data_IF_714548161178
#
_entry.id   IF_714548161178
#
_cell.length_a   1.000
_cell.length_b   1.000
_cell.length_c   1.000
_cell.angle_alpha   90.00
_cell.angle_beta   90.00
_cell.angle_gamma   90.00
#
_symmetry.space_group_name_H-M   'P 1'
#
loop_
_entity.id
_entity.type
_entity.pdbx_description
1 polymer ?
#
# COMPACT_ATOMS: atom_id res chain seq x y z
N UNK A 1 20.70 -12.42 -1.53
CA UNK A 1 20.88 -12.69 -2.98
C UNK A 1 21.76 -11.24 -3.94
N UNK A 2 21.75 -11.30 -5.06
CA UNK A 2 21.85 -9.96 -6.04
C UNK A 2 20.79 -9.78 -6.30
N UNK A 3 20.59 -8.03 -6.56
CA UNK A 3 19.38 -7.40 -7.53
C UNK A 3 18.91 -8.43 -7.96
N UNK A 4 17.81 -8.83 -8.61
CA UNK A 4 16.46 -9.64 -9.45
C UNK A 4 17.30 -9.21 -11.30
N UNK A 5 17.41 -9.96 -11.86
CA UNK A 5 18.00 -9.45 -13.07
C UNK A 5 17.29 -8.85 -14.04
N UNK A 6 15.82 -9.44 -14.01
CA UNK A 6 14.89 -8.35 -14.86
C UNK A 6 14.66 -7.00 -14.08
N UNK A 7 14.65 -7.08 -12.88
CA UNK A 7 14.87 -5.15 -12.35
C UNK A 7 15.47 -5.00 -12.30
N UNK A 8 17.24 -5.13 -12.43
CA UNK A 8 18.16 -4.63 -12.99
C UNK A 8 18.35 -4.23 -14.01
N UNK A 9 17.78 -5.08 -15.19
CA UNK A 9 17.71 -4.70 -16.69
C UNK A 9 16.56 -3.52 -17.18
N UNK A 10 15.35 -3.37 -15.79
CA UNK A 10 14.45 -2.48 -16.03
C UNK A 10 15.46 -1.05 -16.00
N UNK A 11 16.12 -1.12 -14.47
CA UNK A 11 16.40 0.23 -14.19
C UNK A 11 17.72 0.77 -15.18
N UNK A 12 18.18 -0.42 -15.75
CA UNK A 12 19.28 0.08 -17.39
C UNK A 12 18.55 0.55 -18.00
N UNK A 13 16.70 0.34 -18.16
CA UNK A 13 16.52 1.24 -19.86
C UNK A 13 15.82 2.14 -18.98
N UNK A 14 16.10 2.97 -17.67
CA UNK A 14 14.95 3.88 -16.97
C UNK A 14 16.06 4.95 -17.81
N UNK A 15 15.25 6.14 -17.93
CA UNK A 15 16.08 7.88 -18.50
C UNK A 15 17.00 8.07 -17.48
N UNK A 16 17.97 8.67 -17.64
CA UNK A 16 18.89 9.44 -16.65
C UNK A 16 17.68 10.45 -16.01
N UNK A 17 17.98 10.29 -14.72
CA UNK A 17 17.42 11.15 -13.71
C UNK A 17 17.43 12.84 -14.43
N UNK A 18 15.97 13.49 -14.18
CA UNK A 18 15.83 14.85 -14.74
C UNK A 18 16.07 15.84 -13.52
N UNK A 19 17.31 16.62 -13.62
CA UNK A 19 17.37 17.70 -12.12
C UNK A 19 16.61 18.99 -12.31
N UNK A 20 16.02 18.99 -13.19
CA UNK A 20 14.62 19.77 -13.13
C UNK A 20 13.69 19.91 -12.03
N UNK A 21 12.94 20.95 -11.63
CA UNK A 21 11.91 20.71 -9.94
C UNK A 21 11.32 19.83 -10.71
N UNK A 22 10.60 19.12 -9.65
CA UNK A 22 9.47 18.14 -9.51
C UNK A 22 8.17 18.80 -10.31
N UNK A 23 7.94 17.81 -11.17
CA UNK A 23 6.61 18.31 -11.77
C UNK A 23 5.43 17.83 -11.80
N UNK A 24 4.35 17.62 -10.68
CA UNK A 24 3.44 16.26 -10.09
C UNK A 24 2.71 15.92 -11.28
N UNK A 25 2.10 16.55 -12.40
CA UNK A 25 1.23 16.51 -13.86
C UNK A 25 2.05 16.04 -14.47
N UNK A 26 2.92 16.22 -15.30
CA UNK A 26 3.90 15.53 -16.19
C UNK A 26 4.67 13.79 -15.33
N UNK A 27 5.25 14.12 -13.78
CA UNK A 27 5.30 13.00 -13.67
C UNK A 27 3.72 11.79 -13.50
N UNK A 28 2.46 12.37 -13.30
CA UNK A 28 0.96 11.33 -13.07
C UNK A 28 1.20 11.20 -14.60
N UNK A 29 1.21 11.97 -15.68
CA UNK A 29 0.97 11.68 -16.67
C UNK A 29 2.42 10.47 -17.51
N UNK A 30 3.39 10.95 -16.96
CA UNK A 30 4.38 9.26 -17.45
C UNK A 30 4.18 8.23 -16.73
N UNK A 31 3.58 8.25 -15.62
CA UNK A 31 3.25 7.08 -14.72
C UNK A 31 1.50 6.24 -15.28
N UNK A 32 0.70 6.70 -15.82
CA UNK A 32 -0.14 6.40 -16.47
C UNK A 32 -0.25 6.56 -17.86
N UNK A 33 0.84 6.56 -18.61
CA UNK A 33 1.03 6.32 -19.84
C UNK A 33 1.85 4.98 -20.13
N UNK A 34 2.31 3.81 -19.03
CA UNK A 34 2.69 2.32 -19.11
C UNK A 34 1.50 1.62 -18.66
N UNK A 35 -0.14 1.97 -18.65
CA UNK A 35 -1.15 1.21 -17.59
C UNK A 35 -1.32 0.33 -18.85
N UNK A 36 -1.81 -1.29 -18.32
CA UNK A 36 -1.80 -2.07 -19.86
C UNK A 36 -3.11 -1.90 -20.39
N UNK A 37 -3.35 -2.46 -21.58
CA UNK A 37 -4.69 -2.09 -21.79
C UNK A 37 -5.83 -3.31 -21.42
N UNK A 38 -6.86 -2.61 -21.44
CA UNK A 38 -7.94 -3.38 -20.70
C UNK A 38 -7.96 -5.07 -21.01
N UNK A 39 -7.78 -5.45 -22.26
CA UNK A 39 -7.46 -6.81 -22.95
C UNK A 39 -6.78 -7.11 -22.23
N UNK A 40 -5.34 -7.11 -21.85
CA UNK A 40 -4.61 -7.77 -21.13
C UNK A 40 -4.56 -8.02 -19.88
N UNK A 41 -5.43 -7.19 -19.03
CA UNK A 41 -5.80 -7.07 -17.64
C UNK A 41 -5.92 -8.44 -17.09
N UNK A 42 -5.34 -8.91 -16.13
CA UNK A 42 -6.43 -10.38 -15.32
C UNK A 42 -7.67 -10.35 -15.06
N UNK A 43 -8.30 -11.04 -15.53
CA UNK A 43 -9.85 -11.55 -15.86
C UNK A 43 -10.31 -11.42 -14.54
N UNK A 44 -11.50 -10.75 -14.01
CA UNK A 44 -11.88 -10.79 -12.92
C UNK A 44 -13.70 -11.13 -13.41
N UNK A 45 -14.54 -11.81 -12.18
CA UNK A 45 -15.97 -12.12 -12.50
C UNK A 45 -16.66 -10.55 -13.01
N UNK A 46 -16.42 -8.92 -11.97
CA UNK A 46 -16.78 -8.20 -12.11
C UNK A 46 -15.45 -6.72 -12.06
N UNK A 47 -15.37 -6.37 -12.42
CA UNK A 47 -14.83 -4.75 -12.39
C UNK A 47 -15.50 -3.52 -12.20
N UNK A 48 -15.55 -2.86 -11.27
CA UNK A 48 -16.62 -1.57 -11.57
C UNK A 48 -16.11 -0.43 -10.68
N UNK A 49 -15.87 0.69 -11.36
CA UNK A 49 -16.06 2.22 -11.09
C UNK A 49 -17.44 2.66 -10.66
N UNK A 50 -17.25 3.38 -9.35
CA UNK A 50 -18.16 3.67 -8.44
C UNK A 50 -17.53 5.01 -7.29
N UNK A 51 -18.51 5.68 -6.87
CA UNK A 51 -17.81 6.60 -5.71
C UNK A 51 -18.71 6.30 -4.42
N UNK A 52 -17.85 6.53 -3.54
CA UNK A 52 -18.40 6.47 -2.03
C UNK A 52 -18.46 8.04 -1.63
N UNK A 53 -19.69 8.24 -0.99
CA UNK A 53 -19.91 9.50 -0.64
C UNK A 53 -19.70 9.67 0.91
N UNK A 54 -18.98 10.78 1.16
CA UNK A 54 -17.92 10.78 2.21
C UNK A 54 -18.31 12.57 2.88
N UNK A 55 -18.01 12.73 4.16
CA UNK A 55 -18.32 14.22 4.68
C UNK A 55 -17.28 14.90 4.04
N UNK A 56 -16.28 14.93 3.48
CA UNK A 56 -15.37 15.48 2.15
C UNK A 56 -15.48 15.48 1.10
N UNK A 57 -16.76 14.69 0.66
CA UNK A 57 -17.33 14.78 -0.73
C UNK A 57 -17.12 13.40 -1.21
N UNK A 58 -17.54 13.29 -2.49
CA UNK A 58 -17.20 11.99 -3.48
C UNK A 58 -16.12 11.54 -3.79
N UNK A 59 -15.96 10.20 -2.75
CA UNK A 59 -14.37 9.27 -3.14
C UNK A 59 -14.62 8.14 -4.67
N UNK A 60 -13.29 8.45 -5.83
CA UNK A 60 -13.81 7.51 -6.41
C UNK A 60 -13.49 6.03 -5.64
N UNK A 61 -14.07 5.11 -5.97
CA UNK A 61 -13.61 3.61 -6.18
C UNK A 61 -13.65 2.69 -6.57
N UNK A 62 -12.95 1.89 -7.73
CA UNK A 62 -13.12 0.76 -8.11
C UNK A 62 -13.29 -0.57 -7.29
N UNK A 63 -14.16 -1.61 -7.63
CA UNK A 63 -14.70 -2.23 -6.75
C UNK A 63 -14.11 -3.81 -7.84
N UNK A 64 -13.57 -4.60 -7.14
CA UNK A 64 -13.13 -5.77 -8.12
C UNK A 64 -13.78 -6.97 -7.41
N UNK A 65 -14.21 -7.76 -8.00
CA UNK A 65 -14.77 -9.05 -7.32
C UNK A 65 -14.40 -9.93 -8.38
N UNK A 66 -13.56 -10.98 -7.33
CA UNK A 66 -12.83 -12.09 -7.94
C UNK A 66 -13.58 -13.17 -8.76
N UNK A 67 -14.79 -13.94 -8.62
CA UNK A 67 -15.71 -14.86 -8.74
C UNK A 67 -17.23 -14.69 -8.75
N UNK A 68 -18.06 -15.57 -9.19
CA UNK A 68 -19.26 -14.91 -8.80
C UNK A 68 -19.79 -15.47 -7.30
N UNK A 69 -18.56 -16.61 -7.02
CA UNK A 69 -19.82 -17.22 -5.61
C UNK A 69 -18.80 -16.27 -4.30
N UNK A 70 -19.64 -15.90 -3.46
CA UNK A 70 -19.46 -15.07 -2.12
C UNK A 70 -18.38 -14.98 -2.10
N UNK A 71 -17.95 -13.91 -2.31
CA UNK A 71 -16.55 -13.55 -1.69
C UNK A 71 -17.00 -13.34 0.01
N UNK A 72 -16.24 -13.27 0.33
CA UNK A 72 -16.16 -13.61 1.95
C UNK A 72 -15.08 -12.13 2.50
N UNK A 73 -15.84 -11.21 2.60
CA UNK A 73 -14.96 -9.82 3.08
C UNK A 73 -14.63 -9.09 2.25
N UNK A 74 -13.96 -8.35 2.50
CA UNK A 74 -13.48 -7.04 1.81
C UNK A 74 -12.36 -6.45 2.01
N UNK A 75 -10.92 -6.06 0.91
CA UNK A 75 -9.68 -5.79 1.23
C UNK A 75 -10.23 -4.29 0.59
N UNK A 76 -9.78 -3.25 1.43
CA UNK A 76 -9.63 -1.90 0.97
C UNK A 76 -7.73 -1.51 0.69
N UNK A 77 -7.81 -1.29 -0.54
CA UNK A 77 -6.87 -0.80 -1.07
C UNK A 77 -6.13 0.69 -1.27
N UNK A 78 -4.98 0.83 -0.89
CA UNK A 78 -4.58 2.50 -1.11
C UNK A 78 -3.37 2.33 -2.12
N UNK A 79 -3.28 2.98 -3.02
CA UNK A 79 -2.37 2.58 -4.33
C UNK A 79 -0.66 3.54 -3.74
N UNK A 80 0.31 3.31 -3.93
CA UNK A 80 1.63 3.88 -3.75
C UNK A 80 1.31 5.03 -4.94
N UNK A 81 2.74 5.76 -4.65
CA UNK A 81 3.09 6.64 -5.42
C UNK A 81 3.08 8.32 -4.54
N UNK A 82 3.82 7.92 -3.55
CA UNK A 82 4.88 9.21 -2.38
C UNK A 82 3.71 10.16 -2.62
N UNK A 83 2.22 9.64 -2.50
CA UNK A 83 1.09 10.63 -1.71
C UNK A 83 0.78 12.01 -2.92
N UNK A 84 1.40 11.84 -4.41
CA UNK A 84 1.19 12.77 -5.33
C UNK A 84 1.36 12.10 -6.83
N UNK A 85 1.63 10.55 -6.87
CA UNK A 85 1.51 9.54 -7.80
C UNK A 85 0.49 8.46 -7.73
N UNK A 86 0.69 7.92 -8.62
CA UNK A 86 -0.30 6.52 -8.56
C UNK A 86 -2.01 6.75 -8.94
N UNK A 87 -2.41 5.81 -9.26
CA UNK A 87 -3.98 5.91 -9.80
C UNK A 87 -5.12 4.26 -9.42
N UNK A 88 -6.19 4.71 -9.73
CA UNK A 88 -7.11 3.57 -9.73
C UNK A 88 -6.62 2.38 -10.88
N UNK A 89 -5.87 3.18 -12.43
CA UNK A 89 -5.43 2.74 -13.24
C UNK A 89 -4.24 2.15 -12.81
N UNK A 90 -2.97 2.95 -12.63
CA UNK A 90 -1.68 2.68 -12.34
C UNK A 90 -1.89 1.23 -11.27
N UNK A 91 -2.45 1.38 -10.53
CA UNK A 91 -2.67 -0.11 -9.63
C UNK A 91 -3.71 -1.46 -10.18
N UNK A 92 -4.25 -0.68 -11.29
CA UNK A 92 -5.60 -2.06 -11.42
C UNK A 92 -5.01 -3.54 -11.46
N UNK A 93 -3.44 -3.85 -12.01
CA UNK A 93 -2.70 -4.74 -11.86
C UNK A 93 -3.00 -5.63 -10.15
N UNK A 94 -2.70 -4.92 -9.46
CA UNK A 94 -1.95 -5.10 -8.19
C UNK A 94 -3.33 -5.84 -7.54
N UNK A 95 -4.49 -4.39 -7.79
CA UNK A 95 -5.98 -4.91 -7.14
C UNK A 95 -6.37 -6.15 -7.70
N UNK A 96 -6.27 -6.29 -8.92
CA UNK A 96 -6.73 -7.60 -9.51
C UNK A 96 -6.12 -9.40 -9.16
N UNK A 97 -4.73 -9.17 -8.89
CA UNK A 97 -3.91 -10.49 -8.13
C UNK A 97 -4.98 -10.54 -6.63
N UNK A 98 -4.28 -9.13 -5.85
CA UNK A 98 -5.36 -9.27 -5.01
C UNK A 98 -6.29 -9.92 -4.62
N UNK A 99 -7.27 -9.32 -5.35
CA UNK A 99 -8.78 -9.88 -5.61
C UNK A 99 -8.99 -11.27 -5.55
N UNK A 100 -7.87 -11.77 -7.23
CA UNK A 100 -7.76 -13.38 -7.31
C UNK A 100 -7.35 -14.25 -6.83
N UNK A 101 -6.15 -13.45 -5.95
CA UNK A 101 -5.47 -14.58 -4.87
C UNK A 101 -5.69 -14.80 -3.57
N UNK A 102 -6.54 -14.00 -2.62
CA UNK A 102 -7.10 -13.71 -1.43
C UNK A 102 -8.86 -14.35 -1.92
N UNK A 103 -9.48 -14.10 -3.11
CA UNK A 103 -10.73 -14.41 -3.41
C UNK A 103 -11.58 -13.22 -2.53
N UNK A 104 -11.00 -12.38 -1.91
CA UNK A 104 -11.88 -11.27 -1.32
C UNK A 104 -12.18 -10.38 -1.97
N UNK A 105 -13.62 -9.36 -1.87
CA UNK A 105 -13.62 -8.44 -2.66
C UNK A 105 -12.44 -7.63 -2.93
N UNK A 106 -11.79 -6.65 -3.68
CA UNK A 106 -11.27 -5.31 -3.29
C UNK A 106 -11.59 -4.08 -3.79
N UNK A 107 -11.79 -3.14 -2.91
CA UNK A 107 -11.96 -1.77 -3.38
C UNK A 107 -10.73 -0.92 -3.25
N UNK A 108 -10.24 -0.79 -4.36
CA UNK A 108 -9.22 0.23 -4.11
C UNK A 108 -9.63 1.83 -4.47
N UNK A 109 -8.97 2.53 -3.68
CA UNK A 109 -9.01 3.98 -3.38
C UNK A 109 -8.71 4.97 -4.49
N UNK A 110 -9.12 6.01 -4.91
CA UNK A 110 -8.75 7.07 -5.77
C UNK A 110 -8.79 8.26 -4.57
N UNK A 111 -8.18 8.09 -3.72
CA UNK A 111 -7.80 9.03 -2.83
C UNK A 111 -7.55 10.46 -3.34
N UNK A 112 -7.79 11.25 -2.73
CA UNK A 112 -7.10 12.40 -3.41
C UNK A 112 -5.45 12.99 -2.74
N UNK A 113 -4.86 13.50 -4.23
CA UNK A 113 -3.62 13.17 -4.22
C UNK A 113 -2.92 15.04 -3.98
N UNK A 114 -2.01 14.68 -3.33
CA UNK A 114 -0.68 16.18 -3.14
C UNK A 114 0.09 16.42 -4.43
N UNK A 115 0.14 18.07 -4.59
CA UNK A 115 -0.20 18.76 -3.81
C UNK A 115 -1.20 19.31 -3.20
N UNK A 116 -1.79 19.12 -4.51
CA UNK A 116 -3.62 19.88 -4.36
C UNK A 116 -4.45 19.86 -3.00
N UNK A 117 -4.16 18.69 -2.69
CA UNK A 117 -4.78 18.01 -1.62
C UNK A 117 -3.98 17.46 -0.35
N UNK A 118 -2.79 18.05 0.09
CA UNK A 118 -2.08 17.60 0.81
C UNK A 118 -2.30 17.02 2.50
N UNK A 119 -1.54 16.42 3.17
CA UNK A 119 -2.30 16.04 4.44
C UNK A 119 -3.20 16.77 5.16
N UNK A 120 -4.33 16.75 5.88
CA UNK A 120 -4.59 15.16 5.93
C UNK A 120 -5.91 14.48 4.93
N UNK A 121 -5.95 15.28 3.44
CA UNK A 121 -6.73 14.91 2.52
C UNK A 121 -7.12 13.55 2.18
N UNK A 122 -6.32 12.90 1.78
CA UNK A 122 -5.98 11.43 1.41
C UNK A 122 -6.13 10.49 2.29
N UNK A 123 -5.60 10.70 2.81
CA UNK A 123 -6.07 10.12 4.80
C UNK A 123 -7.26 10.33 5.26
N UNK A 124 -7.52 10.96 5.02
CA UNK A 124 -9.29 10.94 5.32
C UNK A 124 -10.22 10.56 4.32
N UNK A 125 -10.38 10.57 2.97
CA UNK A 125 -10.59 9.98 2.03
C UNK A 125 -10.28 8.40 2.47
N UNK A 126 -9.29 7.96 2.64
CA UNK A 126 -9.20 6.70 2.49
C UNK A 126 -9.88 5.94 4.05
N UNK A 127 -9.62 6.81 5.19
CA UNK A 127 -10.41 6.52 6.40
C UNK A 127 -12.11 6.59 6.24
N UNK A 128 -12.54 7.66 5.65
CA UNK A 128 -13.65 7.68 5.19
C UNK A 128 -14.78 6.50 4.50
N UNK A 129 -13.77 6.20 3.48
CA UNK A 129 -14.14 5.02 3.01
C UNK A 129 -14.10 3.49 3.47
N UNK A 130 -13.16 3.38 4.29
CA UNK A 130 -12.96 1.89 4.97
C UNK A 130 -14.19 2.07 5.99
N UNK A 131 -14.62 3.51 6.82
CA UNK A 131 -16.02 3.24 7.60
C UNK A 131 -17.13 3.20 6.74
N UNK A 132 -16.64 3.38 5.27
CA UNK A 132 -18.34 3.25 4.75
C UNK A 132 -18.53 2.02 4.30
N UNK A 133 -17.72 1.27 4.14
CA UNK A 133 -17.88 -0.44 3.53
C UNK A 133 -18.11 -0.75 4.93
N UNK A 134 -17.43 -0.31 6.39
CA UNK A 134 -18.55 -1.17 7.33
C UNK A 134 -20.06 -0.56 7.03
N UNK A 135 -20.00 0.12 7.38
CA UNK A 135 -21.42 1.11 7.44
C UNK A 135 -22.48 0.25 6.46
N UNK A 136 -22.13 0.25 5.16
CA UNK A 136 -23.03 -0.07 4.04
C UNK A 136 -22.55 -1.23 3.54
N UNK A 137 -22.07 -1.97 4.43
CA UNK A 137 -21.06 -3.43 3.76
C UNK A 137 -21.97 -4.42 2.76
N UNK A 138 -22.81 -4.06 2.53
CA UNK A 138 -23.98 -4.98 1.52
C UNK A 138 -23.99 -4.27 0.04
N UNK A 139 -23.87 -3.01 -0.06
CA UNK A 139 -23.38 -2.56 -1.10
C UNK A 139 -21.81 -2.71 -2.02
N UNK A 140 -21.13 -2.53 -1.11
CA UNK A 140 -19.57 -2.61 -1.14
C UNK A 140 -18.99 -4.30 -1.08
N UNK A 141 -19.94 -5.10 -0.92
CA UNK A 141 -20.00 -6.59 -0.51
C UNK A 141 -19.15 -6.66 0.71
N UNK A 142 -19.07 -6.37 1.64
CA UNK A 142 -18.79 -6.59 3.16
C UNK A 142 -19.69 -7.50 4.34
N UNK A 143 -19.57 -8.91 3.97
CA UNK A 143 -20.28 -9.64 5.01
C UNK A 143 -20.51 -9.47 6.67
N UNK A 144 -19.13 -9.20 7.47
CA UNK A 144 -18.96 -8.40 8.41
C UNK A 144 -17.63 -9.64 8.65
N UNK A 145 -17.14 -10.21 8.20
CA UNK A 145 -16.27 -11.33 8.61
C UNK A 145 -14.64 -10.61 8.69
N UNK A 146 -13.84 -10.55 7.17
CA UNK A 146 -12.79 -9.81 7.01
C UNK A 146 -13.08 -8.55 6.45
N UNK A 147 -12.61 -7.21 7.37
CA UNK A 147 -12.59 -6.00 6.48
C UNK A 147 -10.85 -5.63 7.37
N UNK A 148 -9.99 -6.36 5.68
CA UNK A 148 -8.49 -5.52 5.80
C UNK A 148 -8.06 -4.49 5.14
N UNK A 149 -7.03 -3.70 5.57
CA UNK A 149 -6.60 -2.71 5.01
C UNK A 149 -5.66 -2.73 4.14
N UNK A 150 -4.89 -2.42 2.68
CA UNK A 150 -4.07 -2.99 2.30
C UNK A 150 -3.26 -1.48 1.52
N UNK A 151 -1.82 -1.50 1.68
CA UNK A 151 -1.49 -0.29 0.50
C UNK A 151 -0.09 -0.82 -0.14
N UNK A 152 0.91 0.01 -0.57
CA UNK A 152 2.14 0.30 -1.15
C UNK A 152 2.62 0.96 -0.88
N UNK A 153 3.63 0.96 -0.29
CA UNK A 153 5.12 2.43 -0.70
C UNK A 153 3.65 3.47 0.28
N UNK A 154 3.46 4.72 -0.03
CA UNK A 154 2.75 5.40 0.50
C UNK A 154 1.35 4.97 1.12
N UNK A 155 0.82 4.69 0.01
CA UNK A 155 -0.45 3.20 0.74
C UNK A 155 -0.46 2.49 2.02
N UNK A 156 0.77 1.82 1.69
CA UNK A 156 1.35 1.79 2.80
C UNK A 156 1.32 2.45 4.55
N UNK A 157 2.27 4.02 3.98
CA UNK A 157 1.30 4.85 5.30
C UNK A 157 -0.09 4.65 5.53
N UNK A 158 -0.79 4.62 4.67
CA UNK A 158 -2.29 5.06 4.95
C UNK A 158 -2.72 4.13 5.57
N UNK A 159 -2.44 2.68 5.28
CA UNK A 159 -3.17 1.42 5.69
C UNK A 159 -2.70 1.15 7.25
N UNK A 160 -1.27 2.18 7.34
CA UNK A 160 -1.07 1.90 9.12
C UNK A 160 -2.00 3.20 9.87
N UNK A 161 -1.40 3.95 9.17
CA UNK A 161 -2.65 5.19 9.77
C UNK A 161 -4.27 5.40 9.66
N UNK A 162 -4.66 4.74 9.10
CA UNK A 162 -5.92 4.41 9.30
C UNK A 162 -6.36 3.35 10.30
N UNK A 163 -5.48 2.02 10.06
CA UNK A 163 -6.05 1.18 11.25
C UNK A 163 -5.68 1.90 12.53
N UNK A 164 -4.18 2.52 12.59
CA UNK A 164 -4.02 3.36 14.06
C UNK A 164 -5.52 4.45 14.29
N UNK A 165 -5.50 4.94 13.73
CA UNK A 165 -6.94 5.80 13.75
C UNK A 165 -8.42 5.17 13.95
N UNK A 166 -8.49 4.66 13.10
CA UNK A 166 -9.44 3.44 13.61
C UNK A 166 -9.50 2.82 15.01
N UNK A 167 -8.36 2.03 15.20
CA UNK A 167 -8.14 2.03 16.64
C UNK A 167 -8.58 2.96 18.09
N UNK A 168 -7.99 4.40 17.61
CA UNK A 168 -7.98 5.17 18.39
C UNK A 168 -9.62 5.85 18.85
N UNK A 169 -10.32 5.94 17.84
CA UNK A 169 -11.44 6.26 17.51
C UNK A 169 -12.55 5.10 18.19
N UNK A 170 -12.16 4.27 18.50
CA UNK A 170 -12.73 2.48 19.09
C UNK A 170 -13.63 1.77 17.61
N UNK A 171 -12.98 2.26 16.48
CA UNK A 171 -14.13 1.45 15.49
C UNK A 171 -12.73 0.19 15.59
N UNK A 172 -13.38 -0.85 15.89
CA UNK A 172 -12.57 -1.94 16.29
C UNK A 172 -13.39 -2.91 15.24
N UNK A 173 -13.60 -2.34 13.47
CA UNK A 173 -13.69 -3.26 12.81
C UNK A 173 -12.76 -3.44 11.75
N UNK A 174 -11.43 -3.32 11.59
CA UNK A 174 -10.27 -3.73 10.59
C UNK A 174 -9.84 -4.62 11.45
N UNK A 175 -9.78 -5.58 10.67
CA UNK A 175 -9.41 -7.23 11.04
C UNK A 175 -7.84 -7.27 11.09
N UNK A 176 -7.18 -6.52 9.99
CA UNK A 176 -5.92 -6.69 9.49
C UNK A 176 -5.23 -5.54 8.41
N UNK A 177 -3.99 -5.87 8.63
CA UNK A 177 -3.48 -4.64 7.53
C UNK A 177 -2.46 -5.16 6.89
N UNK A 178 -1.85 -5.07 6.06
CA UNK A 178 -1.22 -5.38 5.25
C UNK A 178 -0.45 -4.01 4.12
N UNK A 179 0.76 -4.36 4.35
CA UNK A 179 1.71 -3.04 4.66
C UNK A 179 3.36 -3.83 3.73
N UNK A 180 2.65 -3.22 2.30
CA UNK A 180 3.72 -3.22 1.17
C UNK A 180 4.84 -2.39 1.18
N UNK A 181 6.11 -2.71 1.23
CA UNK A 181 7.35 -1.71 1.75
C UNK A 181 6.71 -0.34 2.10
N UNK A 182 6.50 -0.05 3.13
CA UNK A 182 5.60 1.51 3.69
C UNK A 182 6.49 2.02 3.74
N UNK A 183 5.82 3.33 3.48
CA UNK A 183 6.79 4.35 3.87
C UNK A 183 6.56 5.25 5.51
N UNK A 184 7.31 4.28 6.26
CA UNK A 184 6.47 4.63 7.65
C UNK A 184 7.09 6.13 8.33
N UNK A 185 8.27 6.38 8.25
CA UNK A 185 8.88 7.80 8.58
C UNK A 185 9.10 9.06 7.74
N UNK A 186 8.07 9.92 7.73
CA UNK A 186 8.16 11.09 7.22
C UNK A 186 9.15 12.20 7.48
N UNK A 187 9.53 11.72 8.83
CA UNK A 187 10.56 12.72 9.53
C UNK A 187 12.17 12.19 9.07
N UNK A 188 12.30 12.69 7.64
CA UNK A 188 13.95 12.09 6.98
C UNK A 188 14.59 12.64 7.40
N UNK A 189 15.45 11.51 7.95
CA UNK A 189 17.19 11.75 8.70
C UNK A 189 17.76 10.31 8.12
N UNK A 190 18.64 10.51 7.34
CA UNK A 190 19.48 9.60 6.18
C UNK A 190 20.37 8.60 7.49
N UNK A 191 20.97 8.64 8.94
CA UNK A 191 21.78 8.49 9.73
C UNK A 191 20.21 7.40 10.41
N UNK A 192 19.41 7.32 10.53
CA UNK A 192 18.42 6.88 11.27
C UNK A 192 18.06 5.35 11.17
N UNK A 193 18.11 5.23 9.53
CA UNK A 193 18.11 3.87 9.26
C UNK A 193 19.85 3.41 7.80
N UNK A 194 19.89 2.15 8.35
CA UNK A 194 21.02 1.85 7.37
C UNK A 194 20.91 1.59 5.90
N UNK A 195 19.45 0.84 5.82
CA UNK A 195 18.77 0.64 4.56
C UNK A 195 18.87 2.31 3.38
N UNK A 196 18.90 3.33 4.21
CA UNK A 196 18.85 4.70 3.61
C UNK A 196 20.26 4.76 2.79
N UNK A 197 21.22 4.21 3.57
CA UNK A 197 22.40 4.55 2.84
C UNK A 197 23.22 3.13 2.17
N UNK A 198 22.20 1.78 2.58
CA UNK A 198 22.87 0.91 1.91
C UNK A 198 22.22 0.55 0.77
N UNK A 199 21.20 1.57 0.27
CA UNK A 199 20.16 1.17 -0.98
C UNK A 199 20.05 2.55 -1.51
N UNK A 200 20.91 3.57 -1.14
CA UNK A 200 21.06 4.93 -1.50
C UNK A 200 20.76 5.15 -3.31
N UNK A 201 21.38 4.67 -3.73
CA UNK A 201 21.18 4.87 -5.70
C UNK A 201 21.37 3.50 -6.01
N UNK A 202 20.42 3.50 -7.40
CA UNK A 202 20.91 2.14 -8.32
C UNK A 202 19.65 1.19 -8.21
N UNK A 203 19.06 1.04 -7.33
CA UNK A 203 17.89 0.26 -6.85
C UNK A 203 16.45 0.72 -7.26
N UNK A 204 16.36 1.36 -8.22
CA UNK A 204 14.79 1.88 -8.62
C UNK A 204 14.48 3.38 -7.67
N UNK A 205 14.26 3.36 -6.64
CA UNK A 205 14.13 4.85 -5.38
C UNK A 205 15.28 4.94 -4.73
N UNK A 206 15.46 6.67 -4.65
CA UNK A 206 16.47 6.82 -4.66
C UNK A 206 16.16 7.60 -3.01
N UNK A 207 16.92 7.75 -2.24
CA UNK A 207 17.63 7.73 -1.20
C UNK A 207 17.03 9.60 -0.95
N UNK A 208 17.62 10.10 -2.44
CA UNK A 208 18.03 11.34 -1.76
C UNK A 208 16.86 11.99 -2.93
N UNK A 209 15.32 11.30 -3.49
CA UNK A 209 13.88 11.26 -3.48
C UNK A 209 13.16 11.97 -2.75
N UNK A 210 13.59 11.16 -1.46
CA UNK A 210 12.04 10.47 -0.44
C UNK A 210 12.14 12.23 0.14
N UNK A 211 12.76 12.90 0.61
CA UNK A 211 12.34 14.13 1.09
C UNK A 211 11.77 15.33 0.30
N UNK A 212 12.17 15.36 -1.42
CA UNK A 212 11.46 16.24 -1.87
C UNK A 212 9.91 15.56 -2.23
N UNK A 213 9.74 14.24 -2.51
CA UNK A 213 8.55 13.46 -2.75
C UNK A 213 7.37 14.07 -1.58
N UNK A 214 8.17 13.40 -0.18
CA UNK A 214 7.46 13.85 0.93
C UNK A 214 6.85 15.16 1.21
N UNK A 215 7.31 16.13 0.77
CA UNK A 215 7.51 17.42 0.51
C UNK A 215 5.92 18.09 0.68
N UNK A 216 5.59 17.40 -0.63
CA UNK A 216 3.93 17.50 -1.29
C UNK A 216 3.10 17.74 -0.35
N UNK A 217 3.17 16.25 0.35
CA UNK A 217 2.82 16.28 1.38
C UNK A 217 2.39 16.22 2.61
N UNK A 218 3.47 16.99 2.86
CA UNK A 218 3.78 17.89 4.31
C UNK A 218 3.63 19.44 3.87
N UNK A 219 3.16 19.85 2.61
CA UNK A 219 2.63 20.95 1.90
C UNK A 219 1.76 21.93 2.93
N UNK A 220 0.60 21.26 3.11
CA UNK A 220 0.04 21.78 4.61
C UNK A 220 0.37 22.27 5.78
N UNK A 221 1.80 22.37 5.93
CA UNK A 221 2.60 22.24 7.26
C UNK A 221 2.51 21.44 8.34
N UNK A 222 1.89 20.09 8.09
CA UNK A 222 1.90 18.75 8.78
C UNK A 222 3.21 18.33 9.56
N UNK A 223 3.44 18.10 10.73
CA UNK A 223 4.32 17.62 11.39
C UNK A 223 4.78 16.49 10.65
N UNK A 224 5.89 16.28 10.98
CA UNK A 224 6.17 14.84 10.12
C UNK A 224 6.83 13.70 11.52
N UNK A 225 6.24 14.21 12.49
CA UNK A 225 6.76 13.81 14.06
C UNK A 225 5.01 13.20 14.73
N UNK A 226 4.29 13.59 13.54
CA UNK A 226 2.82 13.15 13.65
C UNK A 226 2.55 11.81 13.80
N UNK A 227 1.92 10.85 14.72
CA UNK A 227 1.77 9.70 14.21
C UNK A 227 0.79 9.35 12.63
N UNK A 228 0.16 10.18 12.94
CA UNK A 228 -0.83 9.82 11.55
C UNK A 228 -0.42 10.06 10.13
N UNK A 229 1.28 11.09 9.85
CA UNK A 229 2.06 11.41 9.01
C UNK A 229 2.73 10.41 9.15
N UNK A 230 3.47 9.94 10.03
CA UNK A 230 4.40 8.70 10.22
C UNK A 230 4.55 7.89 11.23
N UNK A 231 3.71 6.59 11.10
CA UNK A 231 3.35 5.91 11.83
C UNK A 231 4.37 5.03 12.60
N UNK A 232 5.92 5.15 12.09
CA UNK A 232 6.70 5.16 13.08
C UNK A 232 6.58 5.82 14.47
N UNK A 233 6.30 6.74 14.63
CA UNK A 233 6.60 7.57 15.46
C UNK A 233 5.31 7.02 16.75
N UNK A 234 4.38 6.93 16.03
CA UNK A 234 3.31 6.03 17.84
C UNK A 234 3.80 5.03 18.12
N UNK A 235 3.54 5.55 19.88
CA UNK A 235 4.45 4.97 21.19
C UNK A 235 3.78 3.88 21.66
N UNK A 236 2.05 3.84 21.57
CA UNK A 236 1.41 2.72 21.36
C UNK A 236 1.19 2.01 20.54
N UNK A 237 1.61 0.79 19.68
CA UNK A 237 0.76 -0.29 19.42
C UNK A 237 -0.28 -1.13 19.35
N UNK A 238 -0.55 -1.43 20.80
CA UNK A 238 -0.97 -2.14 21.47
C UNK A 238 -2.54 -2.24 20.84
N UNK A 239 -3.52 -3.62 20.69
CA UNK A 239 -4.58 -3.00 20.03
C UNK A 239 -4.78 -3.03 18.31
N UNK A 240 -3.67 -2.45 18.33
CA UNK A 240 -3.61 -2.69 16.46
C UNK A 240 -3.93 -3.81 16.11
N UNK A 241 -4.73 -3.92 15.03
CA UNK A 241 -4.84 -5.13 14.01
C UNK A 241 -3.74 -6.39 13.54
N UNK A 242 -3.88 -7.33 13.31
CA UNK A 242 -2.96 -7.95 12.83
C UNK A 242 -2.03 -7.82 11.35
N UNK A 243 -1.12 -7.92 11.48
CA UNK A 243 0.00 -6.93 10.32
C UNK A 243 0.83 -8.15 9.46
N UNK A 244 0.67 -7.99 8.03
CA UNK A 244 1.59 -8.24 6.90
C UNK A 244 2.34 -7.05 7.06
N UNK A 245 3.72 -7.27 7.39
CA UNK A 245 4.92 -6.16 6.55
C UNK A 245 5.53 -6.72 5.65
N UNK A 246 5.80 -6.20 4.35
CA UNK A 246 6.87 -6.78 3.55
C UNK A 246 7.53 -6.20 3.01
N UNK A 247 8.63 -6.32 2.46
CA UNK A 247 10.19 -5.48 2.33
C UNK A 247 10.73 -6.02 1.44
N UNK A 248 11.43 -4.85 0.74
CA UNK A 248 12.78 -5.46 -0.04
C UNK A 248 13.37 -5.34 0.22
N UNK A 249 14.99 -6.45 -0.31
CA UNK A 249 16.30 -6.27 0.46
C UNK A 249 16.86 -4.91 -0.13
N UNK A 250 16.61 -4.58 -1.49
CA UNK A 250 17.33 -3.21 -2.13
C UNK A 250 16.66 -2.00 -1.90
N UNK A 251 15.46 -1.70 -1.09
CA UNK A 251 14.55 -0.90 -0.46
C UNK A 251 15.65 0.09 0.26
N UNK A 252 15.56 1.50 0.37
CA UNK A 252 15.95 2.31 0.93
C UNK A 252 14.83 2.40 2.63
N UNK A 253 13.48 2.20 2.02
CA UNK A 253 12.92 2.02 2.98
C UNK A 253 12.48 0.77 4.09
N UNK A 254 13.36 -0.11 4.12
CA UNK A 254 13.26 -1.47 4.13
C UNK A 254 13.28 -1.79 5.91
N UNK A 255 14.26 -0.98 6.55
CA UNK A 255 14.35 -1.09 7.53
C UNK A 255 13.37 0.01 8.38
N UNK A 256 12.97 0.69 8.25
CA UNK A 256 11.70 1.43 8.97
C UNK A 256 10.55 0.52 8.72
N UNK A 257 10.20 0.13 7.55
CA UNK A 257 9.45 -1.14 7.45
C UNK A 257 9.51 -2.63 8.65
N UNK A 258 10.68 -3.10 8.73
CA UNK A 258 10.69 -4.16 9.47
C UNK A 258 11.02 -3.55 11.09
N UNK A 259 11.43 -2.69 11.45
CA UNK A 259 11.61 -1.88 12.38
C UNK A 259 9.84 -1.86 12.84
N UNK A 260 8.83 -0.75 12.20
CA UNK A 260 7.41 -1.17 12.63
C UNK A 260 6.89 -2.50 13.11
N UNK A 261 7.70 -3.50 12.15
CA UNK A 261 6.72 -4.97 12.20
C UNK A 261 7.72 -5.39 13.91
N UNK A 262 8.86 -5.35 13.86
CA UNK A 262 9.30 -5.46 15.19
C UNK A 262 8.40 -4.78 16.12
N UNK A 263 8.02 -3.73 16.34
CA UNK A 263 7.39 -2.97 17.36
C UNK A 263 5.96 -3.53 18.16
N UNK A 264 5.47 -3.71 16.32
CA UNK A 264 4.13 -4.50 16.51
C UNK A 264 3.98 -5.41 17.49
N UNK A 265 5.02 -6.61 16.95
CA UNK A 265 5.40 -7.96 17.68
C UNK A 265 5.56 -7.49 19.24
N UNK A 266 6.23 -7.21 19.53
CA UNK A 266 6.97 -6.10 21.02
C UNK A 266 5.28 -6.18 21.76
N UNK A 267 4.79 -4.66 20.88
CA UNK A 267 3.57 -4.80 21.44
C UNK A 267 2.62 -5.82 21.67
N UNK A 268 2.97 -7.33 21.21
CA UNK A 268 1.50 -7.84 21.33
C UNK A 268 0.85 -8.65 19.69
N UNK A 269 0.89 -7.68 18.89
CA UNK A 269 0.12 -7.90 17.69
C UNK A 269 0.52 -8.82 16.96
N UNK A 270 -0.04 -9.76 16.20
CA UNK A 270 0.11 -10.69 15.95
C UNK A 270 0.93 -10.11 14.25
N UNK A 271 1.73 -10.42 14.12
CA UNK A 271 3.06 -9.69 13.03
C UNK A 271 3.77 -10.62 12.53
N UNK A 272 3.77 -10.59 10.97
CA UNK A 272 4.53 -11.14 10.18
C UNK A 272 5.25 -10.35 8.94
N UNK A 273 6.80 -10.46 9.58
CA UNK A 273 7.74 -9.70 8.13
C UNK A 273 8.35 -10.40 7.60
N UNK A 274 8.38 -9.87 6.12
CA UNK A 274 8.78 -10.46 4.94
C UNK A 274 9.49 -10.18 4.40
N UNK A 275 11.00 -10.12 4.23
CA UNK A 275 11.77 -9.78 3.36
C UNK A 275 11.98 -10.18 1.82
N UNK A 276 11.93 -10.02 0.70
CA UNK A 276 11.79 -10.56 -0.54
C UNK A 276 13.44 -10.14 -0.75
N UNK A 277 13.91 -11.07 -1.29
CA UNK A 277 15.34 -11.23 -1.66
C UNK A 277 15.35 -10.86 -2.79
N UNK A 278 16.40 -10.11 -3.10
CA UNK A 278 16.97 -8.97 -5.03
C UNK A 278 15.71 -8.29 -5.85
N UNK A 279 14.89 -8.04 -4.38
CA UNK A 279 13.66 -6.81 -4.75
C UNK A 279 14.19 -5.63 -4.53
N UNK A 280 14.06 -4.50 -5.01
CA UNK A 280 13.83 -3.12 -4.99
C UNK A 280 12.50 -2.39 -4.59
N UNK A 281 12.16 -1.45 -4.05
CA UNK A 281 11.24 -0.49 -3.63
C UNK A 281 9.80 -0.64 -5.14
N UNK A 282 8.92 -1.00 -4.72
CA UNK A 282 7.73 -1.07 -5.61
C UNK A 282 7.45 -2.37 -6.57
N UNK A 283 8.15 -3.65 -5.75
CA UNK A 283 8.85 -4.56 -6.97
C UNK A 283 7.48 -4.97 -6.78
N UNK A 284 6.20 -5.08 -6.19
CA UNK A 284 4.86 -5.45 -6.02
C UNK A 284 3.89 -5.13 -6.95
N UNK A 285 4.05 -4.13 -7.64
CA UNK A 285 3.69 -2.78 -8.19
C UNK A 285 4.19 -2.96 -9.97
N UNK A 286 5.18 -3.01 -9.82
CA UNK A 286 6.11 -3.94 -11.45
C UNK A 286 6.58 -4.72 -11.67
N UNK A 287 6.80 -5.65 -10.75
CA UNK A 287 8.07 -6.80 -10.62
C UNK A 287 6.50 -8.50 -10.38
N UNK A 288 5.46 -7.92 -9.65
CA UNK A 288 4.21 -9.36 -9.53
C UNK A 288 3.96 -9.96 -10.54
N UNK A 289 4.20 -10.16 -11.50
CA UNK A 289 4.61 -10.75 -12.80
C UNK A 289 5.72 -11.66 -12.77
N UNK A 290 6.70 -11.72 -11.96
CA UNK A 290 7.87 -12.51 -11.65
C UNK A 290 7.26 -13.46 -10.62
N UNK A 291 6.85 -14.91 -10.97
CA UNK A 291 6.92 -16.26 -10.27
C UNK A 291 7.27 -16.00 -8.84
N UNK A 292 8.22 -15.34 -8.12
CA UNK A 292 9.19 -15.38 -6.96
C UNK A 292 8.36 -14.17 -6.18
N UNK A 293 8.05 -12.52 -6.89
CA UNK A 293 7.61 -11.95 -6.57
C UNK A 293 5.89 -11.94 -6.30
N UNK A 294 5.25 -12.61 -7.23
CA UNK A 294 3.65 -12.88 -7.36
C UNK A 294 3.60 -13.92 -5.98
N UNK A 295 4.16 -14.38 -5.12
CA UNK A 295 4.13 -15.06 -3.89
C UNK A 295 4.08 -14.06 -2.82
N UNK A 296 4.19 -12.92 -3.00
CA UNK A 296 3.29 -11.74 -1.92
C UNK A 296 1.83 -11.79 -2.01
N UNK A 297 0.96 -11.88 -2.92
CA UNK A 297 -0.81 -12.25 -2.96
C UNK A 297 -0.68 -13.61 -2.36
N UNK A 298 0.08 -14.65 -2.35
CA UNK A 298 -0.36 -15.91 -1.89
C UNK A 298 0.12 -15.65 -0.48
N UNK A 299 1.24 -14.97 -0.10
CA UNK A 299 1.17 -14.96 1.11
C UNK A 299 -0.02 -14.04 1.95
N UNK A 300 -0.21 -13.17 1.17
CA UNK A 300 -1.72 -12.37 1.95
C UNK A 300 -2.53 -13.06 2.26
N UNK A 301 -2.98 -14.01 1.04
CA UNK A 301 -4.25 -14.77 1.13
C UNK A 301 -3.51 -15.46 2.44
N UNK A 302 -2.76 -16.38 3.19
CA UNK A 302 -2.50 -16.95 3.91
C UNK A 302 -2.16 -16.35 5.40
N UNK A 303 -2.19 -14.87 5.29
CA UNK A 303 -1.92 -14.61 6.10
C UNK A 303 -3.47 -13.81 6.89
N UNK A 304 -4.64 -13.50 5.71
CA UNK A 304 -6.19 -13.20 6.19
C UNK A 304 -6.83 -14.47 6.72
N UNK A 305 -6.79 -15.45 6.01
CA UNK A 305 -6.99 -17.10 6.07
C UNK A 305 -6.07 -17.82 6.26
N UNK A 306 -5.43 -17.37 7.63
CA UNK A 306 -4.77 -19.10 8.36
C UNK A 306 -5.44 -20.75 8.61
N UNK A 307 -6.90 -20.20 9.13
CA UNK A 307 -7.10 -21.47 8.14
C UNK A 307 -7.29 -22.51 7.31
N UNK A 308 -7.79 -21.80 6.45
CA UNK A 308 -8.06 -21.99 4.54
C UNK A 308 -6.95 -22.79 4.38
N UNK A 309 -5.23 -22.76 5.06
CA UNK A 309 -3.70 -22.84 4.38
C UNK A 309 -3.99 -24.29 4.77
N UNK A 310 -4.64 -24.60 6.03
CA UNK A 310 -4.48 -25.94 6.89
C UNK A 310 -5.74 -27.42 5.82
N UNK A 311 -6.37 -26.80 5.06
CA UNK A 311 -7.34 -27.11 4.27
C UNK A 311 -6.79 -27.81 2.86
N UNK A 312 -5.69 -26.99 2.00
CA UNK A 312 -5.01 -27.01 1.11
C UNK A 312 -3.97 -27.54 0.59
N UNK A 313 -3.36 -27.89 2.03
CA UNK A 313 -2.04 -29.09 1.90
C UNK A 313 -2.60 -30.48 2.43
N UNK A 314 -3.90 -31.07 1.60
CA UNK A 314 -4.33 -32.08 1.95
C UNK A 314 -4.58 -32.09 0.71
#
# INVERSE_FOLDING_TARGET
>A
MPLHPEIAKFLAGLPAPDDGPLDPVAMRAADEAHVAPVHERLPLHAVEDTTVRTPSGDVPVRVYTPDEADAHGVLVYFHGGAFFLGSLETHDHVARALAKETGLKVVSVGYRLAPEAAFPAGLDDCYAVVRRVAEDGRSLGWDGTILAVAGDSSGGTFAAAVAARAHDEGFDRITHQILYYPSLDLDFDVDRYASLRENAVGYGLETAGLKPFNAFYLDSGADPADPLVSPIKRTDLTGLPPALVVTGQYDPMRDEGELYGRRLREAGVRTTVSRYDGAGHGFVQHFSWLPEYHRVFEETRDFLDPAGRADRGK
#
